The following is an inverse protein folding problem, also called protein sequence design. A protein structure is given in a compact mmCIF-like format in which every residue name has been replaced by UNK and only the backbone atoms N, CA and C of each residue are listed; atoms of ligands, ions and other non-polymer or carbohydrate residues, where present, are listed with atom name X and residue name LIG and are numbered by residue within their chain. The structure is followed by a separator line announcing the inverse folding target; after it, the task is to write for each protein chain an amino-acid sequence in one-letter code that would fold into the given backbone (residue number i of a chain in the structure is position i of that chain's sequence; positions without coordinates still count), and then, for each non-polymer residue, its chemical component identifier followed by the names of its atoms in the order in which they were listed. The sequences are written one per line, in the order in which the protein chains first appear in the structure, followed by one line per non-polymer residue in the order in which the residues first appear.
data_IF_722859805258
#
_entry.id   IF_722859805258
#
_cell.length_a   1.000
_cell.length_b   1.000
_cell.length_c   1.000
_cell.angle_alpha   90.00
_cell.angle_beta   90.00
_cell.angle_gamma   90.00
#
_symmetry.space_group_name_H-M   'P 1'
#
loop_
_entity.id
_entity.type
_entity.pdbx_description
1 polymer ?
#
# COMPACT_ATOMS: atom_id res chain seq x y z
N UNK A 1 44.76 -11.11 -30.93
CA UNK A 1 44.13 -11.12 -29.71
C UNK A 1 43.26 -10.55 -29.43
N UNK A 2 41.91 -10.49 -29.07
CA UNK A 2 40.59 -9.65 -28.86
C UNK A 2 41.42 -9.66 -27.27
N UNK A 3 40.75 -7.99 -26.79
CA UNK A 3 41.46 -8.57 -25.49
C UNK A 3 40.28 -8.67 -24.61
N UNK A 4 39.80 -10.05 -24.59
CA UNK A 4 38.70 -10.70 -23.16
C UNK A 4 39.18 -10.23 -21.82
N UNK A 5 38.01 -9.76 -21.70
CA UNK A 5 38.64 -9.50 -20.00
C UNK A 5 37.79 -7.54 -19.60
N UNK A 6 37.41 -7.71 -18.16
CA UNK A 6 37.33 -6.69 -17.59
C UNK A 6 38.07 -5.84 -17.14
N UNK A 7 39.27 -4.54 -17.10
CA UNK A 7 40.04 -3.89 -16.75
C UNK A 7 39.62 -3.75 -15.06
N UNK A 8 40.68 -4.46 -14.62
CA UNK A 8 40.60 -4.79 -13.13
C UNK A 8 41.15 -3.61 -12.32
N UNK A 9 40.00 -3.12 -10.83
CA UNK A 9 40.55 -1.73 -10.76
C UNK A 9 39.59 -0.15 -11.30
N UNK A 10 38.89 -0.76 -12.01
CA UNK A 10 37.93 0.12 -12.69
C UNK A 10 37.46 0.84 -11.82
N UNK A 11 37.01 0.61 -10.81
CA UNK A 11 35.99 0.54 -10.03
C UNK A 11 36.35 0.92 -8.37
N UNK A 12 36.14 2.30 -7.79
CA UNK A 12 36.74 2.66 -6.27
C UNK A 12 36.10 2.20 -5.50
N UNK A 13 34.95 1.20 -5.92
CA UNK A 13 34.07 0.49 -4.41
C UNK A 13 32.69 -0.08 -5.58
N UNK A 14 31.81 -1.02 -4.72
CA UNK A 14 30.74 -1.14 -4.99
C UNK A 14 29.92 -0.45 -5.91
N UNK A 15 29.31 -0.82 -7.05
CA UNK A 15 28.76 -0.13 -7.75
C UNK A 15 27.08 -0.45 -6.95
N UNK A 16 26.18 0.81 -7.23
CA UNK A 16 24.94 0.78 -6.78
C UNK A 16 23.89 -0.20 -7.14
N UNK A 17 24.55 -0.19 -8.72
CA UNK A 17 23.79 -1.20 -9.44
C UNK A 17 23.72 -3.10 -9.23
N UNK A 18 24.73 -2.87 -8.83
CA UNK A 18 24.82 -4.62 -7.79
C UNK A 18 24.30 -4.74 -6.47
N UNK A 19 23.25 -3.84 -6.40
CA UNK A 19 22.42 -3.58 -5.09
C UNK A 19 21.32 -4.54 -5.23
N UNK A 20 20.88 -5.50 -4.65
CA UNK A 20 19.82 -5.98 -4.84
C UNK A 20 18.85 -6.17 -3.66
N UNK A 21 17.69 -5.54 -3.72
CA UNK A 21 16.62 -6.02 -2.50
C UNK A 21 15.72 -6.88 -2.51
N UNK A 22 15.28 -8.16 -1.66
CA UNK A 22 14.63 -8.90 -1.76
C UNK A 22 14.16 -9.16 -0.19
N UNK A 23 12.60 -9.69 -0.01
CA UNK A 23 11.83 -9.77 0.95
C UNK A 23 11.05 -11.35 1.52
N UNK A 24 11.41 -11.37 2.44
CA UNK A 24 10.11 -12.94 2.86
C UNK A 24 9.51 -12.53 4.13
N UNK A 25 7.95 -13.22 3.81
CA UNK A 25 7.41 -13.10 5.36
C UNK A 25 7.54 -14.25 6.31
N UNK A 26 8.33 -13.40 7.64
CA UNK A 26 8.61 -14.64 8.60
C UNK A 26 7.43 -15.23 9.66
N UNK A 27 8.04 -16.50 9.71
CA UNK A 27 6.75 -17.22 10.68
C UNK A 27 6.94 -16.63 11.58
N UNK A 28 7.99 -16.43 12.43
CA UNK A 28 8.66 -16.23 13.99
C UNK A 28 9.05 -14.93 13.80
N UNK A 29 8.70 -14.24 14.99
CA UNK A 29 9.59 -12.74 14.61
C UNK A 29 10.59 -12.69 14.66
N UNK A 30 11.70 -12.24 14.15
CA UNK A 30 13.34 -11.57 13.92
C UNK A 30 14.06 -12.66 13.46
N UNK A 31 13.56 -13.72 12.89
CA UNK A 31 13.81 -15.20 12.58
C UNK A 31 13.42 -15.55 11.20
N UNK A 32 14.67 -15.16 10.55
CA UNK A 32 15.10 -15.10 8.66
C UNK A 32 14.30 -16.52 8.42
N UNK A 33 13.77 -16.57 7.42
CA UNK A 33 12.98 -17.96 6.82
C UNK A 33 13.84 -18.07 5.95
N UNK A 34 13.62 -19.98 5.80
CA UNK A 34 14.86 -20.31 4.67
C UNK A 34 13.94 -20.71 3.56
N UNK A 35 12.92 -20.18 3.30
CA UNK A 35 11.78 -20.12 2.23
C UNK A 35 12.11 -19.19 0.52
N UNK A 36 11.21 -19.16 -0.05
CA UNK A 36 11.57 -18.20 -0.90
C UNK A 36 11.68 -16.78 -0.49
N UNK A 37 12.75 -15.78 -1.51
CA UNK A 37 12.30 -14.24 -1.07
C UNK A 37 12.06 -13.54 -2.45
N UNK A 38 11.11 -12.33 -2.15
CA UNK A 38 10.27 -11.81 -3.27
C UNK A 38 11.77 -10.85 -3.41
N UNK A 39 12.61 -10.49 -4.31
CA UNK A 39 12.67 -9.20 -5.19
C UNK A 39 12.12 -8.04 -5.62
N UNK A 40 12.48 -7.33 -5.16
CA UNK A 40 12.03 -5.82 -5.52
C UNK A 40 12.54 -4.84 -6.35
N UNK A 41 11.42 -3.91 -6.96
CA UNK A 41 12.29 -2.85 -7.97
C UNK A 41 12.41 -1.64 -7.18
N UNK A 42 13.66 -1.20 -6.97
CA UNK A 42 14.09 -0.18 -5.96
C UNK A 42 14.43 0.88 -6.43
N UNK A 43 14.11 2.04 -6.70
CA UNK A 43 15.36 3.11 -7.06
C UNK A 43 15.81 3.67 -5.60
N UNK A 44 15.73 3.60 -3.96
CA UNK A 44 16.79 3.57 -3.52
C UNK A 44 16.31 3.17 -2.07
N UNK A 45 17.05 3.08 -1.38
CA UNK A 45 17.30 2.90 0.34
C UNK A 45 17.77 3.30 1.06
N UNK A 46 17.77 3.56 2.52
CA UNK A 46 18.10 4.45 3.61
C UNK A 46 17.98 3.13 4.67
N UNK A 47 18.20 1.87 4.69
CA UNK A 47 18.55 1.21 5.81
C UNK A 47 19.41 1.24 6.50
N UNK A 48 19.83 1.19 8.14
CA UNK A 48 20.88 1.32 8.58
C UNK A 48 20.64 0.73 9.99
N UNK A 49 21.81 -0.24 10.27
CA UNK A 49 21.89 0.10 12.05
C UNK A 49 22.63 1.38 13.06
N UNK A 50 21.85 1.70 13.86
CA UNK A 50 21.82 2.35 15.03
C UNK A 50 21.95 2.03 16.19
N UNK A 51 23.07 2.15 17.15
CA UNK A 51 23.28 1.76 18.17
C UNK A 51 23.78 3.71 18.87
N UNK A 52 22.70 3.15 20.09
CA UNK A 52 23.30 3.68 21.30
C UNK A 52 24.00 3.52 22.09
N UNK A 53 24.80 4.65 22.81
CA UNK A 53 25.84 3.80 23.99
C UNK A 53 25.76 4.91 25.09
N UNK A 54 25.73 4.65 26.13
CA UNK A 54 25.58 5.09 27.50
C UNK A 54 26.99 5.10 27.61
N UNK A 55 27.72 5.88 28.70
CA UNK A 55 28.96 6.03 29.76
C UNK A 55 28.35 5.87 31.28
N UNK A 56 28.77 5.18 32.22
CA UNK A 56 28.75 5.40 33.31
C UNK A 56 29.07 6.89 33.71
N UNK A 57 28.99 7.31 34.86
CA UNK A 57 29.31 8.74 34.79
C UNK A 57 29.99 8.04 36.53
N UNK A 58 30.93 8.03 36.34
CA UNK A 58 31.84 7.12 37.54
C UNK A 58 32.91 7.72 38.31
N UNK A 59 32.88 8.12 39.14
CA UNK A 59 33.77 9.49 40.04
C UNK A 59 35.25 8.93 40.36
N UNK A 60 35.92 9.19 39.60
CA UNK A 60 36.87 8.40 39.66
C UNK A 60 38.44 9.82 40.03
N UNK A 61 39.43 9.25 40.84
CA UNK A 61 40.61 10.30 41.68
C UNK A 61 41.60 10.79 40.36
N UNK A 62 41.14 9.89 38.92
CA UNK A 62 41.84 9.94 37.63
C UNK A 62 41.36 10.72 36.58
N UNK A 63 41.71 11.82 36.35
CA UNK A 63 40.73 12.70 35.32
C UNK A 63 40.83 11.79 33.82
N UNK A 64 40.22 11.11 33.77
CA UNK A 64 39.43 10.01 32.68
C UNK A 64 38.03 9.98 32.52
N UNK A 65 38.09 9.10 31.54
CA UNK A 65 36.30 9.39 31.11
C UNK A 65 36.16 7.43 30.84
N UNK A 66 34.64 7.08 31.91
CA UNK A 66 34.86 5.70 31.73
C UNK A 66 34.06 4.99 30.23
N UNK A 67 34.42 3.64 30.23
CA UNK A 67 33.85 2.93 29.04
C UNK A 67 32.96 2.95 28.22
N UNK A 68 32.38 3.43 26.73
CA UNK A 68 31.08 3.45 26.39
C UNK A 68 30.65 2.07 26.44
N UNK A 69 29.39 1.64 26.86
CA UNK A 69 28.58 0.74 26.71
C UNK A 69 27.30 0.67 25.54
N UNK A 70 26.99 -0.15 25.07
CA UNK A 70 25.60 0.12 23.79
C UNK A 70 24.60 -0.51 24.52
N UNK A 71 23.72 0.51 24.89
CA UNK A 71 22.59 0.41 25.79
C UNK A 71 21.04 -0.16 24.52
N UNK A 72 21.12 0.00 23.64
CA UNK A 72 20.38 -0.12 22.32
C UNK A 72 21.06 -0.15 20.94
N UNK A 73 20.68 -1.50 20.09
CA UNK A 73 20.89 -1.40 18.58
C UNK A 73 19.53 -1.20 18.00
N UNK A 74 19.21 -0.46 17.12
CA UNK A 74 18.01 -0.30 16.45
C UNK A 74 18.47 -0.54 14.72
N UNK A 75 17.41 -1.16 14.15
CA UNK A 75 17.96 -0.87 12.48
C UNK A 75 16.33 -0.78 11.78
N UNK A 76 17.15 0.34 11.31
CA UNK A 76 15.26 0.96 10.04
C UNK A 76 15.77 1.82 8.93
N UNK A 77 14.82 1.61 8.14
CA UNK A 77 15.08 2.69 6.99
C UNK A 77 13.75 2.75 6.15
N UNK A 78 13.82 3.33 4.62
CA UNK A 78 12.97 3.69 4.18
C UNK A 78 13.31 2.63 2.91
N UNK A 79 12.21 2.45 2.12
CA UNK A 79 12.79 1.39 0.24
C UNK A 79 11.81 2.24 -0.09
N UNK A 80 12.45 3.01 -1.49
CA UNK A 80 11.97 3.67 -2.39
C UNK A 80 11.41 3.62 -3.72
N UNK A 81 10.50 3.34 -4.16
CA UNK A 81 10.40 2.73 -5.71
C UNK A 81 9.47 3.23 -6.41
N UNK A 82 9.15 3.21 -7.98
CA UNK A 82 8.57 3.60 -8.86
C UNK A 82 7.35 2.35 -8.61
N UNK A 83 5.85 3.10 -8.59
CA UNK A 83 5.04 2.33 -8.43
C UNK A 83 4.34 1.02 -9.29
N UNK A 84 4.97 0.18 -9.00
CA UNK A 84 4.09 -0.83 -10.47
C UNK A 84 3.77 -1.84 -9.63
N UNK A 85 2.73 -2.75 -10.60
CA UNK A 85 2.14 -3.36 -10.23
C UNK A 85 2.56 -4.87 -9.43
N UNK A 86 2.32 -5.51 -8.60
CA UNK A 86 2.57 -6.67 -7.89
C UNK A 86 3.73 -6.64 -6.90
N UNK A 87 4.96 -5.88 -7.23
CA UNK A 87 6.12 -5.08 -6.67
C UNK A 87 5.99 -5.39 -4.80
N UNK A 88 4.71 -4.30 -5.11
CA UNK A 88 5.22 -3.77 -3.54
C UNK A 88 3.70 -4.93 -2.73
N UNK A 89 3.18 -5.55 -3.25
CA UNK A 89 1.94 -6.07 -3.02
C UNK A 89 2.05 -6.62 -1.06
N UNK A 90 2.92 -7.45 -0.64
CA UNK A 90 3.72 -8.10 0.23
C UNK A 90 3.57 -6.75 1.22
N UNK A 91 4.47 -6.08 0.89
CA UNK A 91 4.24 -4.69 2.06
C UNK A 91 3.40 -4.13 2.28
N UNK A 92 2.69 -3.74 0.93
CA UNK A 92 1.40 -3.05 1.58
C UNK A 92 0.22 -4.10 2.31
N UNK A 93 0.50 -5.16 1.83
CA UNK A 93 -0.38 -6.08 2.88
C UNK A 93 0.06 -6.26 4.47
N UNK A 94 1.11 -5.91 4.54
CA UNK A 94 2.13 -5.58 5.76
C UNK A 94 1.79 -4.33 6.61
N UNK A 95 1.16 -3.05 5.72
CA UNK A 95 0.72 -1.73 6.41
C UNK A 95 -0.72 -1.60 6.83
N UNK A 96 -1.33 -2.77 5.71
CA UNK A 96 -2.70 -2.50 5.49
C UNK A 96 -2.99 -3.67 7.03
N UNK A 97 -2.39 -4.83 7.19
CA UNK A 97 -2.29 -5.75 8.72
C UNK A 97 -3.92 -6.77 7.60
N UNK A 98 -3.62 -7.46 6.63
CA UNK A 98 -4.48 -8.09 6.06
C UNK A 98 -3.58 -8.64 4.73
N UNK A 99 -4.42 -9.65 4.11
CA UNK A 99 -3.69 -10.18 3.11
C UNK A 99 -4.45 -9.65 2.22
N UNK A 100 -3.57 -9.18 0.66
CA UNK A 100 -3.88 -8.51 -0.82
C UNK A 100 -4.49 -9.57 -1.73
N UNK A 101 -5.73 -10.09 -1.95
CA UNK A 101 -5.97 -10.89 -2.76
C UNK A 101 -6.00 -10.55 -3.77
N UNK A 102 -5.78 -11.13 -5.53
CA UNK A 102 -5.86 -10.69 -6.58
C UNK A 102 -7.18 -11.10 -7.30
N UNK A 103 -7.47 -10.00 -7.92
CA UNK A 103 -8.98 -10.04 -8.00
C UNK A 103 -9.40 -11.50 -8.73
N UNK A 104 -10.42 -11.52 -8.96
CA UNK A 104 -11.22 -12.50 -9.61
C UNK A 104 -12.56 -11.92 -10.36
N UNK A 105 -13.11 -12.88 -11.73
CA UNK A 105 -13.66 -12.28 -12.30
C UNK A 105 -14.62 -12.90 -12.90
N UNK A 106 -16.11 -13.13 -12.60
CA UNK A 106 -17.47 -14.07 -13.14
C UNK A 106 -17.91 -13.01 -13.93
N UNK A 107 -18.28 -13.35 -14.70
CA UNK A 107 -19.19 -12.77 -16.21
C UNK A 107 -20.75 -13.17 -16.12
N UNK A 108 -21.53 -12.20 -16.16
CA UNK A 108 -22.96 -12.42 -16.19
C UNK A 108 -23.79 -13.26 -16.52
N UNK A 109 -23.00 -14.08 -17.62
CA UNK A 109 -23.91 -15.66 -18.60
C UNK A 109 -24.36 -16.48 -17.35
N UNK A 110 -23.10 -16.81 -16.62
CA UNK A 110 -23.01 -17.98 -16.03
C UNK A 110 -23.53 -17.38 -14.20
N UNK A 111 -23.68 -16.05 -13.54
CA UNK A 111 -23.96 -16.35 -12.51
C UNK A 111 -24.31 -14.08 -12.30
N UNK A 112 -25.80 -14.18 -11.65
CA UNK A 112 -26.07 -12.87 -11.89
C UNK A 112 -26.19 -12.23 -10.50
N UNK A 113 -25.71 -10.80 -10.61
CA UNK A 113 -25.57 -10.01 -9.80
C UNK A 113 -27.11 -8.93 -8.93
N UNK A 114 -27.34 -8.66 -7.61
CA UNK A 114 -28.64 -8.33 -7.38
C UNK A 114 -28.05 -7.06 -6.80
N UNK A 115 -28.16 -5.69 -6.29
CA UNK A 115 -28.11 -4.78 -5.53
C UNK A 115 -29.19 -4.07 -5.11
N UNK A 116 -29.35 -4.15 -3.85
CA UNK A 116 -30.73 -3.35 -3.12
C UNK A 116 -29.84 -3.00 -2.28
N UNK A 117 -30.22 -1.89 -1.68
CA UNK A 117 -29.49 -0.92 -0.35
C UNK A 117 -28.44 -1.45 -0.22
N UNK A 118 -28.21 -1.91 1.46
CA UNK A 118 -26.97 -2.03 1.64
C UNK A 118 -26.09 -3.51 1.06
N UNK A 119 -27.34 -3.89 0.23
CA UNK A 119 -26.96 -5.63 0.38
C UNK A 119 -26.20 -6.01 -1.68
N UNK A 120 -25.77 -6.68 -1.54
CA UNK A 120 -25.13 -7.51 -2.96
C UNK A 120 -25.51 -9.02 -2.74
N UNK A 121 -26.07 -9.15 -3.63
CA UNK A 121 -26.86 -10.53 -3.87
C UNK A 121 -25.92 -11.15 -5.01
N UNK A 122 -25.47 -12.15 -5.17
CA UNK A 122 -25.03 -13.22 -6.32
C UNK A 122 -25.74 -14.32 -6.27
N UNK A 123 -26.13 -14.76 -7.54
CA UNK A 123 -26.59 -15.79 -7.56
C UNK A 123 -26.21 -16.77 -9.01
N UNK A 124 -26.39 -18.28 -8.97
CA UNK A 124 -26.22 -18.81 -10.48
C UNK A 124 -25.14 -20.19 -10.12
N UNK A 125 -24.83 -20.69 -11.27
CA UNK A 125 -24.05 -22.31 -10.73
C UNK A 125 -22.93 -22.16 -10.43
N UNK A 126 -22.22 -22.57 -9.32
CA UNK A 126 -21.18 -22.59 -9.20
C UNK A 126 -20.77 -21.47 -7.86
N UNK A 127 -21.79 -20.45 -7.88
CA UNK A 127 -21.24 -19.49 -6.47
C UNK A 127 -21.73 -19.79 -5.10
N UNK A 128 -21.65 -20.63 -4.97
CA UNK A 128 -21.52 -21.17 -3.35
C UNK A 128 -19.80 -21.59 -3.82
N UNK A 129 -19.07 -22.26 -4.24
CA UNK A 129 -17.92 -22.61 -4.34
C UNK A 129 -16.84 -21.46 -4.67
N UNK A 130 -17.18 -20.75 -5.52
CA UNK A 130 -16.64 -19.31 -5.89
C UNK A 130 -16.73 -18.74 -4.84
N UNK A 131 -17.40 -18.09 -3.75
CA UNK A 131 -17.92 -17.73 -2.80
C UNK A 131 -16.69 -18.17 -1.58
N UNK A 132 -16.67 -19.47 -1.36
CA UNK A 132 -16.03 -20.04 -0.49
C UNK A 132 -14.70 -20.28 -1.02
N UNK A 133 -14.18 -20.19 -1.91
CA UNK A 133 -12.49 -20.39 -2.68
C UNK A 133 -12.02 -19.29 -2.75
N UNK A 134 -12.58 -18.05 -3.30
CA UNK A 134 -11.85 -16.73 -3.79
C UNK A 134 -12.45 -15.66 -3.11
N UNK A 135 -13.25 -15.62 -2.04
CA UNK A 135 -13.72 -13.99 -1.30
C UNK A 135 -13.31 -14.65 0.27
N UNK A 136 -12.61 -13.61 0.85
CA UNK A 136 -12.65 -13.79 2.34
C UNK A 136 -13.63 -13.20 2.36
N UNK A 137 -13.83 -13.34 4.10
CA UNK A 137 -14.35 -12.50 4.87
C UNK A 137 -15.29 -10.76 4.70
N UNK A 138 -13.90 -10.40 4.55
CA UNK A 138 -14.59 -8.67 4.16
C UNK A 138 -13.43 -8.47 3.09
N UNK A 139 -13.43 -7.37 2.46
CA UNK A 139 -12.92 -7.27 1.39
C UNK A 139 -13.56 -6.21 -0.12
N UNK A 140 -13.01 -6.32 -1.06
CA UNK A 140 -13.95 -5.00 -2.12
C UNK A 140 -14.45 -6.39 -3.07
N UNK A 141 -15.52 -5.65 -3.71
CA UNK A 141 -16.22 -6.05 -5.33
C UNK A 141 -16.19 -4.85 -6.08
N UNK A 142 -15.94 -5.33 -7.11
CA UNK A 142 -15.80 -4.19 -8.74
C UNK A 142 -16.90 -4.62 -9.21
N UNK A 143 -17.61 -4.08 -9.63
CA UNK A 143 -18.78 -4.34 -10.74
C UNK A 143 -18.56 -3.60 -11.87
N UNK A 144 -18.70 -3.87 -12.40
CA UNK A 144 -19.06 -3.52 -14.29
C UNK A 144 -20.03 -3.65 -14.91
N UNK A 145 -20.83 -2.90 -15.08
CA UNK A 145 -22.11 -2.56 -15.37
C UNK A 145 -22.53 -1.18 -16.42
N UNK A 146 -22.40 -1.17 -17.49
CA UNK A 146 -22.48 -0.05 -18.26
C UNK A 146 -23.36 0.07 -18.22
N UNK A 147 -24.87 -0.72 -18.65
CA UNK A 147 -25.95 -0.48 -18.56
C UNK A 147 -26.84 0.06 -17.51
N UNK A 148 -26.60 -0.23 -16.02
CA UNK A 148 -26.15 0.43 -15.05
C UNK A 148 -25.72 2.09 -14.54
N UNK A 149 -24.99 2.26 -15.22
CA UNK A 149 -24.02 2.97 -14.98
C UNK A 149 -23.29 3.08 -13.67
N UNK A 150 -23.18 1.65 -13.38
CA UNK A 150 -22.05 1.15 -12.41
C UNK A 150 -20.51 0.70 -13.20
N UNK A 151 -19.96 1.48 -13.97
CA UNK A 151 -18.35 1.14 -14.75
C UNK A 151 -17.32 1.26 -13.49
N UNK A 152 -16.52 0.46 -13.66
CA UNK A 152 -16.03 -0.09 -12.86
C UNK A 152 -15.78 0.22 -11.15
N UNK A 153 -17.30 0.23 -10.35
CA UNK A 153 -18.04 0.64 -9.83
C UNK A 153 -17.35 0.12 -8.32
N UNK A 154 -16.45 0.65 -7.34
CA UNK A 154 -15.98 -0.20 -6.45
C UNK A 154 -17.06 -0.30 -5.03
N UNK A 155 -17.45 -1.57 -4.06
CA UNK A 155 -18.04 -1.46 -3.15
C UNK A 155 -16.65 -1.82 -2.11
N UNK A 156 -17.26 -2.11 -0.92
CA UNK A 156 -16.39 -2.65 0.24
C UNK A 156 -17.32 -3.38 0.77
N UNK A 157 -17.53 -4.37 1.59
CA UNK A 157 -18.28 -5.27 2.36
C UNK A 157 -17.18 -5.77 3.67
N UNK A 158 -17.97 -5.80 5.03
CA UNK A 158 -17.48 -6.74 5.62
C UNK A 158 -17.91 -8.20 6.37
N UNK A 159 -18.92 -8.41 5.42
CA UNK A 159 -19.61 -9.92 5.84
C UNK A 159 -20.02 -10.18 4.73
N UNK A 160 -19.65 -11.38 4.46
CA UNK A 160 -20.38 -12.24 3.10
C UNK A 160 -21.67 -13.65 3.79
N UNK A 161 -22.37 -13.97 3.10
CA UNK A 161 -23.04 -15.22 3.51
C UNK A 161 -22.92 -16.35 2.38
N UNK A 162 -22.27 -17.43 2.44
CA UNK A 162 -21.82 -18.59 1.36
C UNK A 162 -23.12 -18.95 0.99
N UNK A 163 -24.29 -19.03 1.99
CA UNK A 163 -25.35 -20.02 1.36
C UNK A 163 -26.28 -19.16 0.49
N UNK A 164 -26.50 -18.16 0.65
CA UNK A 164 -27.55 -17.10 0.43
C UNK A 164 -26.60 -16.35 -0.53
N UNK A 165 -25.55 -16.67 -0.65
CA UNK A 165 -24.59 -16.22 -1.78
C UNK A 165 -24.86 -14.17 -1.50
N UNK A 166 -24.77 -13.81 -0.48
CA UNK A 166 -24.94 -12.41 -0.21
C UNK A 166 -23.86 -11.77 0.64
N UNK A 167 -23.82 -10.14 0.55
CA UNK A 167 -22.51 -9.68 0.78
C UNK A 167 -23.20 -8.19 1.49
N UNK A 168 -22.95 -8.37 2.60
CA UNK A 168 -23.53 -6.51 3.68
C UNK A 168 -21.94 -5.46 3.28
N UNK A 169 -22.94 -4.75 2.68
CA UNK A 169 -21.83 -3.53 1.67
C UNK A 169 -21.80 -2.30 3.11
N UNK A 170 -20.45 -1.94 2.93
CA UNK A 170 -20.00 -0.64 4.17
C UNK A 170 -19.75 0.27 3.78
N UNK A 171 -19.09 0.20 2.12
CA UNK A 171 -19.00 1.69 1.52
C UNK A 171 -19.27 1.38 0.06
N UNK A 172 -19.36 2.15 -0.77
CA UNK A 172 -19.40 2.52 -2.48
C UNK A 172 -20.45 3.36 -2.88
N UNK A 173 -20.79 2.96 -4.26
CA UNK A 173 -21.66 4.07 -4.77
C UNK A 173 -23.22 4.14 -4.11
N UNK A 174 -23.83 4.93 -4.02
CA UNK A 174 -25.31 4.92 -3.90
C UNK A 174 -26.08 4.48 -4.92
N UNK A 175 -26.88 3.44 -4.77
CA UNK A 175 -27.78 2.77 -5.44
C UNK A 175 -29.03 2.76 -5.22
N UNK A 176 -29.76 3.78 -6.14
CA UNK A 176 -31.54 3.97 -6.17
C UNK A 176 -32.61 2.80 -6.82
N UNK A 177 -33.13 2.12 -5.79
CA UNK A 177 -33.66 1.02 -5.61
C UNK A 177 -33.05 -0.51 -6.36
N UNK A 178 -33.47 -0.69 -7.24
CA UNK A 178 -33.07 -2.42 -7.27
C UNK A 178 -32.40 -2.74 -8.20
N UNK A 179 -31.07 -2.83 -8.30
CA UNK A 179 -30.08 -2.87 -9.84
C UNK A 179 -29.86 -4.72 -10.11
N UNK A 180 -30.00 -4.89 -11.12
CA UNK A 180 -29.84 -5.99 -11.39
C UNK A 180 -29.14 -6.44 -12.65
N UNK A 181 -27.80 -7.34 -13.21
CA UNK A 181 -27.54 -7.20 -14.09
C UNK A 181 -27.76 -7.86 -14.85
N UNK A 182 -26.89 -7.41 -16.11
CA UNK A 182 -27.18 -7.15 -17.28
C UNK A 182 -26.20 -8.75 -18.43
N UNK A 183 -26.36 -9.07 -19.13
CA UNK A 183 -25.96 -9.85 -20.11
C UNK A 183 -24.97 -9.17 -20.27
N UNK A 184 -23.22 -9.35 -20.18
CA UNK A 184 -21.64 -8.66 -20.69
C UNK A 184 -21.45 -7.81 -19.15
N UNK A 185 -22.21 -7.85 -17.99
CA UNK A 185 -21.80 -7.50 -16.76
C UNK A 185 -20.90 -8.51 -16.09
N UNK A 186 -19.65 -7.63 -15.52
CA UNK A 186 -18.63 -8.47 -15.17
C UNK A 186 -18.99 -8.19 -13.15
N UNK A 187 -18.78 -9.39 -12.65
CA UNK A 187 -18.25 -8.61 -10.75
C UNK A 187 -17.30 -9.38 -10.56
N UNK A 188 -16.45 -8.41 -9.70
CA UNK A 188 -15.09 -8.69 -9.53
C UNK A 188 -15.05 -9.02 -8.23
N UNK A 189 -13.95 -10.06 -7.41
CA UNK A 189 -13.88 -9.72 -5.91
C UNK A 189 -12.32 -10.28 -5.77
N UNK A 190 -11.58 -9.27 -4.42
CA UNK A 190 -10.92 -9.66 -3.87
C UNK A 190 -9.99 -8.26 -3.16
N UNK A 191 -9.08 -7.89 -3.51
CA UNK A 191 -8.02 -6.45 -2.22
C UNK A 191 -8.18 -7.29 -1.22
N UNK A 192 -8.11 -5.61 -0.31
CA UNK A 192 -7.91 -6.17 1.04
C UNK A 192 -8.51 -4.85 1.17
N UNK A 193 -8.95 -5.21 2.85
CA UNK A 193 -9.73 -4.19 3.43
C UNK A 193 -8.38 -4.22 4.79
N UNK A 194 -8.31 -2.86 5.16
CA UNK A 194 -7.12 -2.91 6.18
C UNK A 194 -7.92 -4.07 7.83
N UNK A 195 -7.16 -4.70 8.24
CA UNK A 195 -7.54 -5.65 9.16
C UNK A 195 -6.49 -5.94 10.59
N UNK A 196 -6.59 -6.85 11.32
CA UNK A 196 -5.83 -6.91 12.36
C UNK A 196 -4.56 -7.77 12.39
N UNK A 197 -4.39 -8.58 11.21
CA UNK A 197 -2.38 -9.93 10.93
C UNK A 197 -1.96 -8.53 11.12
N UNK A 198 -1.17 -8.99 12.26
CA UNK A 198 0.62 -8.61 12.30
C UNK A 198 1.63 -8.95 11.25
N UNK A 199 2.40 -8.75 10.52
CA UNK A 199 2.95 -9.02 9.04
C UNK A 199 4.42 -8.19 9.49
N UNK A 200 5.81 -9.66 9.82
CA UNK A 200 7.14 -8.69 9.60
C UNK A 200 7.81 -9.31 8.49
N UNK A 201 8.75 -8.88 8.25
CA UNK A 201 9.57 -9.61 6.76
C UNK A 201 10.78 -9.54 7.31
N UNK A 202 11.76 -10.32 6.99
CA UNK A 202 13.26 -10.30 6.62
C UNK A 202 13.46 -9.46 5.31
N UNK A 203 13.64 -8.54 5.79
CA UNK A 203 14.75 -7.73 4.16
C UNK A 203 16.45 -8.17 4.19
N UNK A 204 16.36 -8.27 3.05
CA UNK A 204 17.69 -8.83 2.58
C UNK A 204 18.25 -8.21 1.43
N UNK A 205 19.56 -6.88 1.32
CA UNK A 205 19.95 -6.51 0.94
C UNK A 205 21.84 -7.47 0.37
N UNK A 206 21.42 -7.55 -1.14
CA UNK A 206 22.93 -8.35 -1.54
C UNK A 206 24.12 -7.02 -1.83
N UNK A 207 25.06 -7.29 -1.52
CA UNK A 207 26.21 -6.53 -2.00
C UNK A 207 27.49 -7.31 -1.27
N UNK A 208 28.23 -6.52 -2.59
CA UNK A 208 29.65 -7.58 -2.83
C UNK A 208 29.53 -9.39 -1.72
N UNK A 209 28.59 -9.87 -2.61
CA UNK A 209 28.48 -11.11 -2.39
C UNK A 209 28.29 -11.62 -0.49
N UNK A 210 28.07 -10.76 -0.20
CA UNK A 210 27.62 -10.53 1.35
C UNK A 210 25.88 -10.07 1.08
N UNK A 211 25.17 -10.64 2.21
CA UNK A 211 24.01 -10.29 2.50
C UNK A 211 23.70 -10.01 4.12
N UNK A 212 23.66 -8.22 3.88
CA UNK A 212 23.05 -7.26 5.03
C UNK A 212 21.50 -8.10 5.41
N UNK A 213 21.07 -8.53 6.34
CA UNK A 213 19.96 -9.00 6.47
C UNK A 213 18.89 -8.37 7.53
N UNK A 214 17.59 -7.83 7.76
CA UNK A 214 17.01 -7.26 8.79
C UNK A 214 16.11 -8.08 8.97
N UNK A 215 16.33 -8.70 9.93
CA UNK A 215 15.11 -10.06 10.69
C UNK A 215 13.96 -8.66 11.14
N UNK A 216 12.55 -9.25 11.38
CA UNK A 216 11.78 -8.19 12.15
C UNK A 216 11.10 -7.44 11.62
N UNK A 217 11.33 -6.98 10.74
CA UNK A 217 10.89 -5.64 9.60
C UNK A 217 9.33 -5.61 9.83
N UNK A 218 9.37 -4.76 10.81
CA UNK A 218 7.90 -4.42 10.47
C UNK A 218 7.83 -2.91 9.45
N UNK A 219 6.97 -2.99 8.31
CA UNK A 219 6.37 -1.76 7.86
C UNK A 219 5.67 -1.02 8.75
N UNK A 220 6.31 0.33 9.00
CA UNK A 220 5.62 1.18 10.07
C UNK A 220 4.63 2.25 9.01
N UNK A 221 5.07 2.33 7.82
CA UNK A 221 4.38 3.33 6.77
C UNK A 221 4.31 3.20 5.61
N UNK A 222 3.83 3.53 4.46
CA UNK A 222 3.67 3.30 3.11
C UNK A 222 2.83 4.83 2.54
N UNK A 223 3.72 5.24 1.81
CA UNK A 223 3.35 6.52 1.28
C UNK A 223 3.32 5.91 -0.45
N UNK A 224 1.97 6.57 -1.04
CA UNK A 224 1.93 7.03 -2.21
C UNK A 224 1.86 8.46 -2.67
N UNK A 225 2.82 8.95 -3.74
CA UNK A 225 2.61 10.02 -4.40
C UNK A 225 2.31 9.79 -6.04
N UNK A 226 1.54 10.47 -6.17
CA UNK A 226 0.96 10.85 -7.45
C UNK A 226 0.76 12.40 -8.03
N UNK A 227 1.79 12.87 -9.23
CA UNK A 227 2.04 14.05 -9.09
C UNK A 227 2.59 13.94 -10.85
N UNK A 228 1.76 15.20 -11.33
CA UNK A 228 1.71 15.76 -12.96
C UNK A 228 3.26 16.16 -12.98
N UNK A 229 3.46 14.74 -14.26
CA UNK A 229 4.67 15.12 -15.04
C UNK A 229 5.76 14.54 -14.15
N UNK A 230 5.31 13.75 -12.96
CA UNK A 230 6.30 13.01 -12.82
C UNK A 230 6.23 11.60 -12.98
N UNK A 231 6.84 10.15 -12.36
CA UNK A 231 6.05 8.81 -12.05
C UNK A 231 5.55 8.73 -10.96
N UNK A 232 4.56 7.86 -10.71
CA UNK A 232 4.05 7.53 -9.37
C UNK A 232 4.93 7.05 -8.57
N UNK A 233 5.05 7.54 -7.12
CA UNK A 233 6.52 7.11 -6.45
C UNK A 233 5.34 6.34 -5.67
N UNK A 234 6.27 4.95 -4.58
CA UNK A 234 5.86 4.60 -3.32
C UNK A 234 7.32 4.47 -2.61
N UNK A 235 7.40 5.15 -1.36
CA UNK A 235 8.03 4.61 0.05
C UNK A 235 7.33 4.41 1.22
N UNK A 236 8.32 3.42 1.75
CA UNK A 236 8.04 2.24 2.82
C UNK A 236 9.14 2.20 3.55
N UNK A 237 8.52 2.84 4.92
CA UNK A 237 9.19 2.80 6.07
C UNK A 237 9.15 1.70 6.73
N UNK A 238 10.42 1.28 7.33
CA UNK A 238 10.81 -0.24 7.72
C UNK A 238 11.31 -0.16 9.11
N UNK A 239 10.77 -0.58 10.10
CA UNK A 239 11.63 -0.26 11.16
C UNK A 239 12.05 -2.30 11.98
N UNK A 240 13.54 -2.72 11.89
CA UNK A 240 13.47 -4.25 11.90
C UNK A 240 13.99 -4.50 13.53
N UNK A 241 14.13 -5.48 14.22
CA UNK A 241 14.66 -6.09 15.31
C UNK A 241 16.33 -5.67 15.07
N UNK A 242 16.86 -5.73 14.39
CA UNK A 242 18.27 -5.54 14.21
C UNK A 242 18.57 -5.88 13.03
N UNK A 243 20.31 -5.84 12.66
CA UNK A 243 21.01 -5.75 11.21
C UNK A 243 22.08 -6.81 11.35
N UNK A 244 21.65 -7.93 10.62
CA UNK A 244 22.83 -9.20 10.42
C UNK A 244 23.66 -9.18 9.35
N UNK A 245 24.73 -8.77 9.09
CA UNK A 245 26.07 -9.52 8.07
C UNK A 245 25.87 -11.07 7.90
N UNK A 246 25.85 -11.53 7.07
CA UNK A 246 25.82 -13.21 6.81
C UNK A 246 26.74 -13.15 5.10
N UNK A 247 27.41 -14.29 5.30
CA UNK A 247 27.88 -14.77 3.90
C UNK A 247 27.33 -15.90 3.59
N UNK A 248 26.47 -16.40 4.12
CA UNK A 248 25.29 -17.25 3.69
C UNK A 248 24.31 -16.77 3.21
N UNK A 249 23.49 -17.36 1.93
CA UNK A 249 22.17 -17.00 1.57
C UNK A 249 21.60 -18.31 2.37
N UNK A 250 20.50 -17.34 3.08
CA UNK A 250 19.43 -17.78 3.79
C UNK A 250 18.07 -18.29 3.15
N UNK A 251 18.01 -18.16 1.89
CA UNK A 251 17.38 -18.46 1.00
C UNK A 251 17.03 -19.66 0.16
N UNK A 252 15.90 -20.55 -0.06
CA UNK A 252 16.20 -21.72 -0.98
C UNK A 252 16.07 -21.17 -2.70
N UNK A 253 15.11 -20.19 -2.98
CA UNK A 253 15.60 -18.80 -4.41
C UNK A 253 14.72 -17.99 -3.67
N UNK A 254 15.41 -16.89 -4.90
CA UNK A 254 15.12 -15.70 -4.96
C UNK A 254 14.19 -15.81 -6.44
N UNK A 255 13.02 -15.34 -5.70
CA UNK A 255 11.44 -15.04 -6.90
C UNK A 255 11.89 -13.80 -7.84
N UNK A 256 11.91 -13.97 -9.18
CA UNK A 256 11.98 -12.71 -10.27
C UNK A 256 10.91 -11.48 -9.35
N UNK A 257 11.85 -10.28 -9.60
CA UNK A 257 10.91 -9.22 -9.53
C UNK A 257 9.54 -9.11 -10.12
N UNK A 258 8.23 -8.75 -9.89
CA UNK A 258 7.38 -8.57 -10.86
C UNK A 258 7.38 -7.41 -12.15
N UNK A 259 6.90 -7.98 -13.27
CA UNK A 259 7.38 -7.14 -14.99
C UNK A 259 6.15 -6.27 -14.76
N UNK A 260 5.22 -5.82 -13.98
CA UNK A 260 4.34 -4.96 -13.90
C UNK A 260 5.35 -3.43 -14.28
N UNK A 261 4.31 -2.97 -15.29
CA UNK A 261 5.17 -1.46 -16.08
C UNK A 261 4.88 -0.38 -14.82
N UNK A 262 5.39 0.75 -15.27
CA UNK A 262 5.82 1.50 -13.75
C UNK A 262 4.38 2.68 -14.24
N UNK A 263 3.86 3.02 -12.94
CA UNK A 263 2.34 4.04 -13.33
C UNK A 263 3.01 5.37 -13.75
N UNK A 264 2.17 6.17 -14.86
CA UNK A 264 2.19 7.45 -14.60
C UNK A 264 1.23 7.89 -14.67
N UNK A 265 1.47 9.79 -14.05
CA UNK A 265 0.13 10.72 -14.35
C UNK A 265 -0.35 11.21 -15.55
N UNK A 266 0.01 10.20 -16.72
CA UNK A 266 -0.58 10.86 -17.75
C UNK A 266 -2.23 9.79 -18.61
N UNK A 267 -1.46 8.57 -18.99
CA UNK A 267 -2.47 7.27 -19.41
C UNK A 267 -2.70 6.98 -18.39
N UNK A 268 -1.98 6.45 -17.40
CA UNK A 268 -2.37 5.57 -15.98
C UNK A 268 -3.32 5.95 -14.99
N UNK A 269 -3.61 7.21 -14.63
CA UNK A 269 -3.99 8.05 -13.87
C UNK A 269 -5.98 7.63 -14.47
N UNK A 270 -6.65 7.16 -14.24
CA UNK A 270 -8.11 6.70 -14.23
C UNK A 270 -9.30 7.52 -13.61
N UNK A 271 -8.69 8.56 -12.57
CA UNK A 271 -9.21 9.73 -11.91
C UNK A 271 -9.93 9.59 -10.09
N UNK A 272 -10.58 10.33 -10.04
CA UNK A 272 -10.45 10.61 -8.45
C UNK A 272 -12.09 11.00 -8.38
N UNK A 273 -12.72 10.32 -7.34
CA UNK A 273 -13.88 10.53 -6.92
C UNK A 273 -13.78 10.84 -5.53
N UNK A 274 -14.53 11.82 -5.01
CA UNK A 274 -14.94 12.51 -3.66
C UNK A 274 -16.81 12.30 -3.15
N UNK A 275 -17.09 11.52 -2.18
CA UNK A 275 -18.55 11.03 -2.15
C UNK A 275 -19.26 11.06 -3.57
N UNK A 276 -18.68 9.79 -3.99
CA UNK A 276 -18.93 9.49 -5.49
C UNK A 276 -19.34 10.42 -6.68
N UNK A 277 -18.31 11.81 -6.66
CA UNK A 277 -18.53 12.87 -7.72
C UNK A 277 -17.36 12.73 -7.94
N UNK A 278 -16.42 13.39 -9.52
CA UNK A 278 -15.49 13.36 -9.77
C UNK A 278 -15.63 14.92 -9.58
N UNK A 279 -14.01 15.77 -8.89
CA UNK A 279 -14.28 16.63 -9.15
C UNK A 279 -14.08 17.65 -10.42
N UNK A 280 -14.71 19.18 -10.33
CA UNK A 280 -14.69 19.85 -11.77
C UNK A 280 -13.04 20.23 -12.39
N UNK A 281 -12.23 20.08 -11.41
CA UNK A 281 -11.49 20.35 -11.52
C UNK A 281 -10.02 18.90 -11.87
N UNK A 282 -9.56 19.31 -12.88
CA UNK A 282 -8.29 18.42 -13.09
C UNK A 282 -7.69 18.19 -11.76
N UNK A 283 -7.31 17.26 -11.34
CA UNK A 283 -6.13 16.82 -10.23
C UNK A 283 -4.83 16.85 -10.46
N UNK A 284 -4.21 17.70 -9.96
CA UNK A 284 -2.55 18.12 -10.38
C UNK A 284 -1.54 16.97 -9.12
N UNK A 285 -2.02 16.85 -8.04
CA UNK A 285 -1.75 16.11 -7.16
C UNK A 285 -1.95 15.14 -6.14
N UNK A 286 -1.82 14.05 -5.93
CA UNK A 286 -2.41 13.56 -4.79
C UNK A 286 -1.41 12.44 -3.82
N UNK A 287 -1.75 12.50 -2.95
CA UNK A 287 -0.40 11.78 -1.71
C UNK A 287 -1.66 10.45 -1.01
N UNK A 288 -1.36 9.56 -0.42
CA UNK A 288 -2.07 8.65 0.35
C UNK A 288 -0.37 8.14 1.10
N UNK A 289 -1.18 8.06 2.70
CA UNK A 289 0.17 7.57 3.42
C UNK A 289 -0.75 6.62 4.34
N UNK A 290 -0.67 5.35 4.78
CA UNK A 290 -0.71 4.83 5.55
C UNK A 290 0.09 4.55 6.48
N UNK A 291 -0.22 5.00 7.61
CA UNK A 291 0.72 4.55 8.82
C UNK A 291 0.07 3.73 10.05
N UNK A 292 1.31 3.24 10.72
CA UNK A 292 1.52 2.26 11.92
C UNK A 292 1.52 3.33 12.86
N UNK A 293 0.54 3.97 13.42
CA UNK A 293 0.66 4.80 14.54
C UNK A 293 0.91 4.51 16.33
N UNK A 294 2.27 4.73 16.58
CA UNK A 294 2.71 4.03 17.27
C UNK A 294 3.38 2.64 17.60
N UNK A 295 3.60 2.25 16.27
CA UNK A 295 4.58 0.91 15.93
C UNK A 295 6.08 1.46 16.04
N UNK A 296 6.59 0.49 17.33
CA UNK A 296 7.81 0.82 17.54
C UNK A 296 8.51 -0.68 18.23
N UNK A 297 10.01 -0.91 17.64
CA UNK A 297 10.12 -1.61 19.00
C UNK A 297 10.13 -1.83 20.23
N UNK A 298 10.13 -3.12 21.37
CA UNK A 298 10.21 -2.91 22.44
C UNK A 298 11.44 -3.51 22.78
N UNK A 299 12.20 -3.02 23.86
CA UNK A 299 13.71 -4.09 24.11
C UNK A 299 13.32 -4.10 25.31
N UNK A 300 14.32 -5.55 25.90
CA UNK A 300 13.96 -6.10 27.43
C UNK A 300 15.72 -6.24 27.62
N UNK A 301 15.50 -6.33 28.92
CA UNK A 301 16.91 -6.75 29.46
C UNK A 301 17.76 -8.01 28.82
N UNK A 302 18.89 -8.35 29.06
CA UNK A 302 19.87 -9.42 28.44
C UNK A 302 19.34 -9.52 26.88
N UNK A 303 18.76 -8.59 25.92
CA UNK A 303 18.88 -9.06 24.63
C UNK A 303 19.67 -7.43 24.12
N UNK A 304 20.20 -8.00 22.86
CA UNK A 304 21.10 -6.94 22.47
C UNK A 304 20.19 -5.89 21.47
N UNK A 305 19.40 -6.80 20.62
CA UNK A 305 17.80 -6.27 19.34
C UNK A 305 16.69 -5.82 20.48
N UNK A 306 15.24 -5.88 19.69
CA UNK A 306 14.66 -5.75 20.16
C UNK A 306 13.97 -7.42 20.15
N UNK A 307 13.46 -7.49 21.30
CA UNK A 307 12.78 -8.76 21.72
C UNK A 307 11.41 -8.63 21.24
N UNK A 308 10.30 -7.82 20.59
CA UNK A 308 9.40 -7.40 20.00
C UNK A 308 9.03 -6.10 18.99
N UNK A 309 7.74 -6.35 18.56
CA UNK A 309 7.74 -4.94 17.91
C UNK A 309 6.05 -4.58 18.15
N UNK A 310 5.96 -3.71 18.92
CA UNK A 310 4.84 -2.89 18.95
C UNK A 310 3.81 -2.39 17.07
N UNK A 311 3.09 -3.10 16.59
CA UNK A 311 1.97 -2.45 15.46
C UNK A 311 1.27 -1.49 15.32
N UNK A 312 0.91 -0.89 16.55
CA UNK A 312 0.53 0.67 16.11
C UNK A 312 -1.12 0.45 15.89
N UNK A 313 -1.80 1.33 15.51
CA UNK A 313 -2.79 1.51 15.06
C UNK A 313 -2.74 1.98 13.77
N UNK A 314 -3.77 1.32 12.62
CA UNK A 314 -4.11 1.94 11.51
C UNK A 314 -4.40 3.35 11.27
N UNK A 315 -4.00 3.99 10.24
CA UNK A 315 -4.59 5.23 10.51
C UNK A 315 -4.04 5.19 8.72
N UNK A 316 -5.04 5.96 8.22
CA UNK A 316 -4.92 6.39 6.61
C UNK A 316 -4.98 8.25 6.33
N UNK A 317 -4.10 8.50 5.71
CA UNK A 317 -4.21 9.91 5.88
C UNK A 317 -3.95 10.20 4.27
N UNK A 318 -4.44 11.35 3.27
CA UNK A 318 -3.64 12.13 2.17
C UNK A 318 -3.82 13.46 2.48
N UNK A 319 -3.66 13.81 0.97
CA UNK A 319 -3.50 15.39 0.56
C UNK A 319 -4.27 15.07 -0.95
N UNK A 320 -5.11 16.26 -1.13
CA UNK A 320 -5.30 16.31 -2.64
C UNK A 320 -5.17 17.63 -3.07
N UNK A 321 -4.21 17.79 -4.17
CA UNK A 321 -4.95 18.70 -4.86
C UNK A 321 -5.14 19.60 -6.66
N UNK A 322 -6.39 20.46 -6.69
CA UNK A 322 -6.73 20.47 -8.45
C UNK A 322 -7.11 21.60 -8.55
N UNK A 323 -7.09 22.11 -9.90
CA UNK A 323 -7.81 23.03 -10.25
C UNK A 323 -9.13 23.79 -9.48
N UNK A 324 -9.08 25.08 -8.77
CA UNK A 324 -10.64 25.44 -8.35
C UNK A 324 -11.28 25.77 -9.18
N UNK A 325 -12.23 25.07 -9.40
CA UNK A 325 -13.19 25.31 -10.25
C UNK A 325 -15.07 25.03 -9.85
N UNK A 326 -14.81 25.06 -8.76
CA UNK A 326 -16.33 24.84 -8.05
C UNK A 326 -15.64 24.91 -6.36
N UNK A 327 -17.06 25.71 -5.61
CA UNK A 327 -17.35 25.68 -4.44
C UNK A 327 -17.35 23.79 -3.57
N UNK A 328 -18.31 22.93 -4.20
CA UNK A 328 -18.63 22.38 -3.55
C UNK A 328 -17.80 21.35 -2.71
N UNK A 329 -16.33 20.96 -3.32
CA UNK A 329 -15.04 20.08 -2.28
C UNK A 329 -15.16 21.19 -0.46
N UNK A 330 -15.13 22.68 -1.48
CA UNK A 330 -14.64 23.35 -0.18
C UNK A 330 -16.05 23.82 0.75
N UNK A 331 -17.14 23.85 0.88
CA UNK A 331 -18.04 23.04 1.07
C UNK A 331 -18.38 22.32 2.09
N UNK A 332 -17.69 21.07 1.36
CA UNK A 332 -18.10 19.95 2.00
C UNK A 332 -16.97 19.77 3.18
N UNK A 333 -15.54 20.64 2.88
CA UNK A 333 -14.93 20.42 3.73
C UNK A 333 -15.49 21.22 5.29
N UNK A 334 -15.93 22.30 4.96
CA UNK A 334 -16.87 23.37 6.11
C UNK A 334 -17.58 22.60 6.55
N UNK A 335 -18.69 21.99 6.01
CA UNK A 335 -19.49 21.07 6.68
C UNK A 335 -18.86 20.01 7.34
N UNK A 336 -17.43 19.04 7.05
CA UNK A 336 -16.77 18.00 7.62
C UNK A 336 -17.98 16.84 7.24
N UNK A 337 -18.23 17.13 5.44
CA UNK A 337 -19.00 15.71 5.15
C UNK A 337 -17.97 14.82 5.07
N UNK A 338 -18.45 13.80 5.31
CA UNK A 338 -18.47 12.31 5.62
C UNK A 338 -18.30 11.20 4.56
N UNK A 339 -17.53 10.80 3.55
CA UNK A 339 -18.31 9.61 2.45
C UNK A 339 -16.55 9.12 2.02
N UNK A 340 -16.91 8.44 0.90
CA UNK A 340 -15.73 7.80 0.14
C UNK A 340 -14.81 8.58 -0.67
N UNK A 341 -13.82 8.50 -0.61
CA UNK A 341 -12.62 8.84 -1.74
C UNK A 341 -12.03 7.87 -2.42
N UNK A 342 -12.31 7.50 -3.42
CA UNK A 342 -11.45 6.78 -4.94
C UNK A 342 -10.59 7.59 -5.61
N UNK A 343 -9.57 7.17 -5.18
CA UNK A 343 -8.34 7.21 -6.57
C UNK A 343 -7.79 5.66 -7.31
N UNK A 344 -7.67 5.70 -8.51
CA UNK A 344 -7.62 4.56 -9.62
C UNK A 344 -6.73 5.10 -10.50
N UNK A 345 -5.69 3.96 -10.49
CA UNK A 345 -4.24 4.13 -11.18
C UNK A 345 -4.13 2.85 -11.81
N UNK A 346 -3.87 2.67 -13.33
CA UNK A 346 -3.17 1.40 -13.94
C UNK A 346 -2.01 1.65 -14.53
N UNK A 347 -1.08 0.33 -15.16
CA UNK A 347 -0.35 0.27 -16.50
C UNK A 347 -0.74 0.70 -17.44
N UNK A 348 0.13 0.62 -18.34
CA UNK A 348 -0.47 0.29 -19.44
C UNK A 348 -0.35 -0.66 -20.21
N UNK A 349 -0.68 -1.67 -19.23
CA UNK A 349 -1.00 -3.56 -19.36
C UNK A 349 -2.77 -3.35 -18.62
N UNK A 350 -3.34 -2.25 -18.13
CA UNK A 350 -4.56 -1.85 -17.60
C UNK A 350 -4.76 -2.78 -16.13
N UNK A 351 -3.33 -3.25 -15.56
CA UNK A 351 -3.06 -3.55 -14.00
C UNK A 351 -2.21 -2.40 -13.23
N UNK A 352 -3.38 -2.14 -12.11
CA UNK A 352 -3.13 -1.35 -10.96
C UNK A 352 -3.59 -1.37 -9.91
N UNK A 353 -3.78 -0.10 -9.37
CA UNK A 353 -4.45 -0.27 -7.66
C UNK A 353 -6.12 1.17 -7.96
N UNK A 354 -6.56 0.46 -7.18
CA UNK A 354 -7.91 2.04 -6.68
C UNK A 354 -7.23 1.51 -5.15
N UNK A 355 -6.98 3.30 -4.71
CA UNK A 355 -7.23 3.18 -3.06
C UNK A 355 -8.32 3.89 -2.74
N UNK A 356 -8.62 3.34 -2.24
CA UNK A 356 -10.12 3.94 -1.50
C UNK A 356 -10.51 3.99 -0.05
N UNK A 357 -10.66 5.22 0.41
CA UNK A 357 -10.92 5.46 1.85
C UNK A 357 -12.61 5.42 2.32
N UNK A 358 -13.18 4.33 2.73
CA UNK A 358 -14.07 4.02 3.19
C UNK A 358 -14.86 4.96 3.61
N UNK A 359 -14.28 5.87 4.49
CA UNK A 359 -15.09 6.85 4.82
C UNK A 359 -13.73 8.12 5.33
N UNK A 360 -13.85 9.18 4.90
CA UNK A 360 -13.34 10.38 4.45
C UNK A 360 -13.70 11.77 5.07
N UNK A 361 -13.27 12.66 5.70
CA UNK A 361 -13.47 14.15 5.15
C UNK A 361 -12.48 15.12 4.97
N UNK A 362 -13.01 15.88 3.58
CA UNK A 362 -11.87 16.55 3.66
C UNK A 362 -11.63 17.92 4.38
N UNK A 363 -10.34 18.14 4.97
CA UNK A 363 -10.02 18.77 5.88
C UNK A 363 -8.83 20.07 5.44
N UNK A 364 -8.81 20.96 6.01
CA UNK A 364 -7.76 21.95 5.75
C UNK A 364 -7.71 22.80 4.32
N UNK A 365 -9.06 23.04 4.18
CA UNK A 365 -9.02 23.76 2.64
C UNK A 365 -8.87 24.83 2.45
N UNK A 366 -7.42 24.64 1.79
CA UNK A 366 -6.64 26.26 0.96
C UNK A 366 -6.84 26.70 -0.19
N UNK A 367 -7.23 27.55 -0.78
CA UNK A 367 -7.51 28.44 -1.90
C UNK A 367 -6.09 29.46 -1.66
N UNK A 368 -5.53 28.98 -2.77
CA UNK A 368 -4.00 29.86 -3.17
C UNK A 368 -4.35 30.47 -4.08
N UNK A 369 -4.27 31.79 -4.32
CA UNK A 369 -3.94 32.46 -5.28
C UNK A 369 -2.89 34.01 -5.40
N UNK A 370 -1.75 33.23 -4.95
CA UNK A 370 -0.10 33.84 -4.48
C UNK A 370 0.30 34.90 -5.68
N UNK A 371 0.17 34.42 -7.20
CA UNK A 371 0.52 35.34 -8.05
C UNK A 371 -0.43 35.58 -8.97
N UNK A 372 -0.06 36.56 -9.83
CA UNK A 372 -0.32 37.12 -11.64
C UNK A 372 -0.39 35.50 -12.26
N UNK A 373 -0.94 35.75 -13.05
CA UNK A 373 -1.11 34.68 -14.41
C UNK A 373 -0.57 33.18 -14.11
N UNK A 374 -1.42 32.92 -12.45
CA UNK A 374 -1.77 30.96 -12.53
C UNK A 374 -2.88 31.10 -12.33
N UNK A 375 -3.47 30.08 -12.66
CA UNK A 375 -4.79 29.46 -12.50
C UNK A 375 -4.80 28.98 -10.85
N UNK A 376 -5.86 29.45 -10.44
CA UNK A 376 -6.43 28.65 -9.02
C UNK A 376 -6.18 27.34 -8.70
N UNK A 377 -5.63 26.76 -7.40
CA UNK A 377 -5.79 25.63 -7.12
C UNK A 377 -6.20 25.69 -5.51
N UNK A 378 -6.73 24.52 -5.36
CA UNK A 378 -7.16 24.43 -4.09
C UNK A 378 -6.44 23.10 -3.61
N UNK A 379 -6.28 23.46 -2.59
CA UNK A 379 -5.54 22.01 -1.49
C UNK A 379 -6.08 21.32 -0.42
N UNK A 380 -6.73 20.22 -0.21
CA UNK A 380 -7.49 19.82 1.14
C UNK A 380 -6.36 18.18 1.56
N UNK A 381 -6.80 18.26 3.22
CA UNK A 381 -6.19 17.15 3.54
C UNK A 381 -7.34 16.59 3.57
N UNK A 382 -7.15 14.66 3.38
CA UNK A 382 -7.75 14.24 3.65
C UNK A 382 -7.68 13.12 4.46
N UNK A 383 -8.39 12.72 5.80
CA UNK A 383 -8.42 11.84 7.27
C UNK A 383 -9.96 10.88 6.89
N UNK A 384 -8.83 10.08 6.80
CA UNK A 384 -9.78 8.94 6.88
C UNK A 384 -10.34 7.90 8.05
N UNK A 385 -11.52 8.31 8.14
CA UNK A 385 -12.16 7.28 9.45
C UNK A 385 -12.55 6.06 9.18
N UNK A 386 -12.85 5.16 10.18
CA UNK A 386 -13.06 3.61 10.66
C UNK A 386 -14.58 4.17 10.13
N UNK A 387 -15.76 3.45 9.16
CA UNK A 387 -16.70 3.03 9.72
C UNK A 387 -17.47 2.45 10.32
N UNK A 388 -18.74 2.50 10.61
CA UNK A 388 -19.25 1.98 11.93
C UNK A 388 -19.56 0.46 11.82
N UNK A 389 -19.26 0.02 10.91
CA UNK A 389 -19.10 -1.65 10.22
C UNK A 389 -17.82 -2.11 9.93
N UNK A 390 -16.99 -1.51 10.80
CA UNK A 390 -15.20 -1.47 10.48
C UNK A 390 -14.60 -1.28 9.30
N UNK A 391 -13.27 -1.20 9.30
CA UNK A 391 -12.69 -0.99 8.16
C UNK A 391 -12.39 1.15 7.84
N UNK A 392 -11.36 1.38 7.45
CA UNK A 392 -11.02 2.67 7.33
C UNK A 392 -10.47 2.66 5.67
N UNK A 393 -9.32 1.73 5.18
CA UNK A 393 -9.63 2.06 3.80
C UNK A 393 -9.13 0.92 3.22
N UNK A 394 -9.39 0.38 2.21
CA UNK A 394 -8.77 -0.88 1.03
C UNK A 394 -8.24 -0.30 0.17
N UNK A 395 -6.93 -1.21 -0.31
CA UNK A 395 -6.92 -1.45 -1.74
C UNK A 395 -7.30 -2.73 -2.73
N UNK A 396 -7.18 -1.81 -3.99
CA UNK A 396 -8.28 -2.63 -4.34
C UNK A 396 -7.07 -2.82 -5.84
N UNK A 397 -6.72 -4.22 -5.98
CA UNK A 397 -5.89 -4.48 -7.27
C UNK A 397 -6.57 -4.71 -8.62
N UNK A 398 -6.50 -3.59 -9.43
CA UNK A 398 -7.31 -3.53 -10.75
C UNK A 398 -6.52 -4.68 -11.82
N UNK A 399 -7.17 -5.12 -12.75
CA UNK A 399 -6.86 -6.02 -13.97
C UNK A 399 -7.49 -6.09 -15.10
N UNK A 400 -7.16 -5.57 -16.19
CA UNK A 400 -7.86 -5.74 -17.49
C UNK A 400 -8.92 -4.51 -17.74
N UNK A 401 -8.58 -2.75 -17.21
CA UNK A 401 -9.22 -1.69 -17.11
C UNK A 401 -8.13 -1.17 -18.26
N UNK A 402 -9.17 -0.67 -19.24
CA UNK A 402 -8.58 0.40 -19.90
C UNK A 402 -8.10 1.68 -19.33
N UNK A 403 -6.67 1.43 -20.51
CA UNK A 403 -6.37 3.16 -19.88
C UNK A 403 -7.12 4.08 -19.96
N UNK A 404 -6.46 5.51 -19.55
CA UNK A 404 -7.79 6.56 -19.84
C UNK A 404 -6.95 7.66 -21.34
N UNK A 405 -5.76 6.80 -21.80
CA UNK A 405 -5.58 7.97 -23.03
C UNK A 405 -4.41 7.07 -23.92
N UNK A 406 -4.36 6.69 -24.74
CA UNK A 406 -3.62 6.77 -26.04
C UNK A 406 -2.56 7.86 -25.98
#
# INVERSE_FOLDING_TARGET
MAFTGATAGLAAGAQTNDTRLDVALEATYATPPTGNYQALRITGETLSRSQTTARPEEINSVKEVSQSVVTQVQASGTISGALSSGTFDALLAGVMGADIIPMTTQTSGTTFFTITGSTLTISGTGTSAWMTTFVANAGTIVVNSPSNNLNNAIFAFSGKNNTAGTFSLIAGPSVTGTVKSTNGDTISVGGCLNGNLDKTFTVRKKLLGQFLMYPGSLVSQAQFQFQQAQFDTVSIDIISADEVLSAVDVSTAVLPAPSGKVHNSVNNFLGVTINGNKPTGCVTQFTCTLARNGAANDYGMGHTGACGVRTGQFMASGSIEFFFRSWDEYNDALNGTQGEIIIQTVDDSGNGYAFVFLNAALRNAKVNSSQTNQTVKVSFDIEGNPTASGGTFAIVPLSGVAVTGS
#
